data_IF_059585672300
#
_entry.id   IF_059585672300
#
_cell.length_a   1.000
_cell.length_b   1.000
_cell.length_c   1.000
_cell.angle_alpha   90.00
_cell.angle_beta   90.00
_cell.angle_gamma   90.00
#
_symmetry.space_group_name_H-M   'P 1'
#
loop_
_entity.id
_entity.type
_entity.pdbx_description
1 polymer ?
#
# COMPACT_ATOMS: atom_id res chain seq x y z
N UNK A 1 2.32 57.36 -61.60
CA UNK A 1 0.83 58.42 -60.98
C UNK A 1 0.10 57.04 -60.26
N UNK A 2 -0.04 57.62 -58.51
CA UNK A 2 -0.34 56.96 -57.56
C UNK A 2 -1.23 56.40 -57.55
N UNK A 3 -1.77 55.55 -56.58
CA UNK A 3 -2.09 55.15 -55.36
C UNK A 3 -2.04 53.91 -55.02
N UNK A 4 -1.32 53.91 -53.31
CA UNK A 4 -1.32 52.67 -52.39
C UNK A 4 -2.85 51.91 -52.13
N UNK A 5 -2.71 50.77 -52.05
CA UNK A 5 -4.03 50.02 -50.93
C UNK A 5 -3.72 49.50 -50.05
N UNK A 6 -3.96 49.89 -48.98
CA UNK A 6 -4.01 49.01 -47.37
C UNK A 6 -3.12 47.92 -47.18
N UNK A 7 -2.10 47.92 -45.78
CA UNK A 7 -2.07 46.80 -44.80
C UNK A 7 -3.21 46.31 -44.69
N UNK A 8 -3.26 45.18 -44.78
CA UNK A 8 -3.92 44.08 -44.07
C UNK A 8 -3.00 42.99 -42.96
N UNK A 9 -2.33 43.83 -42.01
CA UNK A 9 -1.33 42.76 -41.48
C UNK A 9 -2.62 41.94 -40.02
N UNK A 10 -2.53 40.74 -40.74
CA UNK A 10 -3.61 39.83 -40.04
C UNK A 10 -2.12 39.12 -38.93
N UNK A 11 -2.77 40.29 -37.64
CA UNK A 11 -2.11 39.37 -36.41
C UNK A 11 -2.48 38.07 -35.90
N UNK A 12 -1.89 37.16 -35.94
CA UNK A 12 -2.27 36.11 -35.32
C UNK A 12 -1.98 35.94 -34.09
N UNK A 13 -2.81 36.44 -33.07
CA UNK A 13 -2.24 35.87 -31.50
C UNK A 13 -2.29 34.74 -31.44
N UNK A 14 -1.19 33.67 -31.45
CA UNK A 14 -1.25 32.43 -31.04
C UNK A 14 -1.28 32.45 -29.66
N UNK A 15 -2.55 32.32 -29.09
CA UNK A 15 -2.59 32.11 -27.62
C UNK A 15 -2.25 30.80 -27.13
N UNK A 16 -1.10 30.86 -27.23
CA UNK A 16 -0.47 29.75 -26.29
C UNK A 16 -1.29 29.61 -25.08
N UNK A 17 -1.97 28.15 -24.89
CA UNK A 17 -2.44 27.72 -23.56
C UNK A 17 -0.97 27.42 -22.70
N UNK A 18 -0.81 28.03 -21.76
CA UNK A 18 0.15 27.04 -21.04
C UNK A 18 -0.84 26.23 -20.25
N UNK A 19 -0.37 25.03 -20.57
CA UNK A 19 -1.18 24.19 -19.78
C UNK A 19 -0.41 23.76 -18.37
N UNK A 20 -0.42 24.23 -17.04
CA UNK A 20 0.38 24.16 -15.60
C UNK A 20 0.22 22.52 -16.32
N UNK A 21 1.24 21.83 -16.05
CA UNK A 21 1.61 20.48 -15.79
C UNK A 21 1.96 20.66 -14.23
N UNK A 22 0.91 20.84 -13.33
CA UNK A 22 1.60 19.99 -12.15
C UNK A 22 1.58 18.46 -12.15
N UNK A 23 2.28 17.78 -13.31
CA UNK A 23 2.48 16.65 -13.10
C UNK A 23 3.71 16.21 -12.74
N UNK A 24 3.84 15.86 -10.80
CA UNK A 24 4.65 15.21 -9.88
C UNK A 24 4.59 13.87 -10.85
N UNK A 25 5.74 13.55 -10.83
CA UNK A 25 5.80 12.01 -12.04
C UNK A 25 5.13 11.19 -10.96
N UNK A 26 3.95 10.60 -11.68
CA UNK A 26 3.12 9.34 -11.27
C UNK A 26 4.38 7.65 -11.57
N UNK A 27 5.12 7.68 -10.95
CA UNK A 27 6.21 6.47 -11.05
C UNK A 27 6.00 5.33 -9.93
N UNK A 28 5.02 5.80 -8.94
CA UNK A 28 4.90 4.60 -7.57
C UNK A 28 3.06 3.95 -8.04
N UNK A 29 3.33 2.67 -8.22
CA UNK A 29 2.20 1.89 -8.18
C UNK A 29 1.96 1.08 -6.65
N UNK A 30 0.46 1.02 -6.62
CA UNK A 30 0.13 0.64 -5.35
C UNK A 30 -1.45 0.88 -5.28
N UNK A 31 -1.76 0.34 -4.14
CA UNK A 31 -3.56 -0.09 -4.09
C UNK A 31 -4.16 0.67 -2.68
N UNK A 32 -5.06 1.38 -2.68
CA UNK A 32 -5.82 1.72 -1.54
C UNK A 32 -6.57 0.45 -0.60
N UNK A 33 -6.00 0.35 0.72
CA UNK A 33 -6.33 -0.64 1.52
C UNK A 33 -7.48 0.03 2.70
N UNK A 34 -8.18 -0.47 3.06
CA UNK A 34 -8.85 -0.18 4.25
C UNK A 34 -8.51 -0.80 5.59
N UNK A 35 -8.12 -0.11 6.57
CA UNK A 35 -7.88 -0.60 8.03
C UNK A 35 -8.45 -0.25 9.33
N UNK A 36 -9.51 0.60 8.65
CA UNK A 36 -10.31 0.86 9.84
C UNK A 36 -10.86 -0.13 11.26
N UNK A 37 -9.53 -1.68 11.10
CA UNK A 37 -9.72 -2.50 12.37
C UNK A 37 -8.45 -1.90 13.20
N UNK A 38 -7.57 -1.43 12.70
CA UNK A 38 -6.17 -0.72 13.52
C UNK A 38 -6.99 0.31 14.25
N UNK A 39 -6.33 0.72 15.35
CA UNK A 39 -6.30 1.90 16.10
C UNK A 39 -5.64 3.29 15.74
N UNK A 40 -6.83 4.31 15.25
CA UNK A 40 -6.70 5.16 14.28
C UNK A 40 -6.59 5.35 13.13
N UNK A 41 -6.44 3.72 12.21
CA UNK A 41 -6.37 3.81 11.35
C UNK A 41 -7.41 3.88 10.24
N UNK A 42 -7.28 4.14 9.05
CA UNK A 42 -8.33 4.44 7.68
C UNK A 42 -8.03 3.64 6.33
N UNK A 43 -8.47 4.88 5.62
CA UNK A 43 -7.82 4.05 4.41
C UNK A 43 -6.27 4.59 4.07
N UNK A 44 -5.21 3.44 3.51
CA UNK A 44 -4.23 3.67 3.45
C UNK A 44 -3.49 3.60 1.90
N UNK A 45 -2.76 3.37 1.34
CA UNK A 45 -2.03 3.44 0.10
C UNK A 45 -0.67 2.36 0.61
N UNK A 46 -0.89 1.15 -0.24
CA UNK A 46 0.54 0.12 -0.16
C UNK A 46 0.53 0.12 -1.28
N UNK A 47 2.15 0.36 -1.73
CA UNK A 47 2.62 0.12 -2.79
C UNK A 47 3.28 -1.04 -2.83
N UNK A 48 3.57 -1.43 -4.21
CA UNK A 48 4.31 -3.02 -4.53
C UNK A 48 5.27 -3.18 -3.67
N UNK A 49 6.07 -2.51 -2.75
CA UNK A 49 6.86 -2.77 -1.92
C UNK A 49 6.55 -3.25 -1.30
N UNK A 50 5.25 -2.74 -0.53
CA UNK A 50 4.72 -3.14 0.87
C UNK A 50 4.74 -1.63 1.72
N UNK A 51 5.30 -0.87 1.09
CA UNK A 51 5.42 0.46 2.04
C UNK A 51 3.93 1.20 2.32
N UNK A 52 3.82 1.27 3.19
CA UNK A 52 2.01 1.23 3.95
C UNK A 52 1.85 3.54 4.28
N UNK A 53 1.72 4.02 3.44
CA UNK A 53 2.01 5.45 3.35
C UNK A 53 0.23 6.17 3.60
N UNK A 54 0.39 6.75 4.69
CA UNK A 54 -1.21 7.59 5.12
C UNK A 54 -1.55 8.76 4.53
N UNK A 55 -2.54 8.85 3.67
CA UNK A 55 -2.51 9.91 2.69
C UNK A 55 -3.26 11.33 3.50
N UNK A 56 -2.33 11.69 4.31
CA UNK A 56 -2.67 13.40 5.04
C UNK A 56 -2.82 14.35 4.17
N UNK A 57 -2.66 14.45 3.48
CA UNK A 57 -3.25 15.64 2.17
C UNK A 57 -3.57 15.04 0.85
N UNK A 58 -4.51 15.53 -0.22
CA UNK A 58 -4.61 15.01 -1.34
C UNK A 58 -4.66 16.24 -2.28
N UNK A 59 -3.42 16.47 -3.19
CA UNK A 59 -3.66 18.02 -4.22
C UNK A 59 -4.31 17.49 -5.04
N UNK A 60 -4.73 16.40 -5.59
CA UNK A 60 -5.94 15.77 -6.71
C UNK A 60 -6.74 16.49 -6.83
N UNK A 61 -7.67 16.96 -7.49
CA UNK A 61 -8.28 17.78 -7.85
C UNK A 61 -9.67 16.90 -7.65
N UNK A 62 -10.49 16.43 -7.25
CA UNK A 62 -11.64 15.87 -7.23
C UNK A 62 -11.54 13.90 -6.83
N UNK A 63 -10.10 13.69 -6.51
CA UNK A 63 -9.92 12.52 -5.75
C UNK A 63 -10.35 11.92 -4.67
N UNK A 64 -11.02 10.98 -4.72
CA UNK A 64 -12.03 10.43 -3.89
C UNK A 64 -11.19 9.01 -3.87
N UNK A 65 -10.25 8.22 -2.69
CA UNK A 65 -9.60 7.29 -2.24
C UNK A 65 -10.62 5.94 -1.64
N UNK A 66 -10.69 5.10 -2.19
CA UNK A 66 -11.75 4.04 -2.21
C UNK A 66 -11.05 2.97 -1.44
N UNK A 67 -11.23 1.91 -0.94
CA UNK A 67 -10.64 0.73 -0.71
C UNK A 67 -10.70 -0.07 -1.74
N UNK A 68 -9.74 -0.86 -2.16
CA UNK A 68 -9.77 -1.41 -3.49
C UNK A 68 -9.03 -1.03 -4.67
N UNK A 69 -9.02 0.56 -5.09
CA UNK A 69 -8.52 1.20 -5.82
C UNK A 69 -7.02 1.25 -6.28
N UNK A 70 -6.42 0.38 -7.35
CA UNK A 70 -5.18 0.71 -7.58
C UNK A 70 -5.10 1.68 -8.74
N UNK A 71 -3.67 2.10 -8.43
CA UNK A 71 -3.20 3.65 -9.39
C UNK A 71 -2.00 3.58 -9.46
N UNK A 72 -1.27 4.14 -10.28
CA UNK A 72 -0.13 4.78 -10.60
C UNK A 72 -0.34 6.12 -10.05
N UNK A 73 0.42 6.46 -8.66
CA UNK A 73 0.31 7.64 -8.27
C UNK A 73 2.15 8.24 -7.94
N UNK A 74 2.35 9.55 -7.36
CA UNK A 74 3.20 10.26 -6.86
C UNK A 74 2.64 11.16 -5.59
N UNK A 75 3.56 10.81 -4.74
CA UNK A 75 3.73 11.42 -3.37
C UNK A 75 4.74 12.33 -2.98
N UNK A 76 4.65 13.10 -2.28
CA UNK A 76 5.54 13.95 -1.08
C UNK A 76 5.82 13.16 0.48
N UNK A 77 6.82 13.18 1.17
CA UNK A 77 6.86 12.41 2.48
C UNK A 77 6.60 14.17 2.94
N UNK A 78 5.60 14.12 4.37
CA UNK A 78 5.23 15.60 5.35
C UNK A 78 6.07 14.88 6.21
N UNK A 79 7.54 15.32 6.75
CA UNK A 79 8.21 15.62 7.66
C UNK A 79 7.38 16.41 8.70
N UNK A 80 7.81 15.73 10.33
CA UNK A 80 7.60 16.44 11.04
C UNK A 80 5.74 16.53 11.90
N UNK A 81 5.78 15.41 11.19
CA UNK A 81 3.95 14.60 10.93
C UNK A 81 3.99 13.44 11.65
N UNK A 82 2.94 13.31 12.98
CA UNK A 82 2.87 11.85 13.35
C UNK A 82 1.43 11.44 13.23
N UNK A 83 1.08 10.00 12.40
CA UNK A 83 0.16 9.78 12.27
C UNK A 83 -0.17 8.97 13.95
N UNK A 84 -2.00 8.92 13.96
CA UNK A 84 -2.46 7.96 14.55
C UNK A 84 -2.99 6.53 14.60
N UNK A 85 -2.39 6.35 13.15
CA UNK A 85 -2.79 4.80 12.86
C UNK A 85 -1.41 3.92 13.44
N UNK A 86 0.07 4.34 13.76
CA UNK A 86 0.86 3.87 14.00
C UNK A 86 1.51 2.39 12.70
N UNK A 87 0.49 2.35 11.89
CA UNK A 87 0.91 1.36 11.19
C UNK A 87 1.31 1.86 9.66
N UNK A 88 1.42 3.08 9.75
CA UNK A 88 2.04 3.85 8.59
C UNK A 88 3.60 4.14 8.30
N UNK A 89 4.43 3.57 7.31
CA UNK A 89 5.41 3.39 7.05
C UNK A 89 6.15 5.28 7.20
N UNK A 90 4.77 6.33 6.47
CA UNK A 90 4.98 7.30 5.67
C UNK A 90 3.84 8.24 6.39
N UNK A 91 3.65 8.92 6.29
CA UNK A 91 2.50 10.51 6.04
C UNK A 91 2.75 11.31 4.88
N UNK A 92 1.95 11.26 3.79
CA UNK A 92 2.08 11.86 2.40
C UNK A 92 1.13 12.43 2.20
N UNK A 93 1.62 13.49 1.25
CA UNK A 93 0.79 14.45 0.39
C UNK A 93 0.58 13.37 -1.02
N UNK A 94 -0.28 13.23 -1.59
CA UNK A 94 -0.51 12.85 -3.06
C UNK A 94 -0.71 13.90 -3.87
N UNK A 95 0.39 13.69 -4.97
CA UNK A 95 0.63 14.93 -6.01
C UNK A 95 -0.13 14.27 -7.09
N UNK A 96 -0.19 13.50 -7.67
CA UNK A 96 -0.70 13.16 -8.76
C UNK A 96 -1.58 11.62 -8.80
N UNK A 97 -2.58 11.41 -9.44
CA UNK A 97 -3.10 9.57 -9.31
C UNK A 97 -3.36 9.32 -10.93
N UNK A 98 -3.36 8.27 -10.79
CA UNK A 98 -3.76 7.80 -12.67
C UNK A 98 -4.42 6.30 -12.22
N UNK A 99 -5.55 5.93 -12.10
CA UNK A 99 -6.60 4.99 -11.93
C UNK A 99 -5.77 4.18 -13.12
N UNK A 100 -5.38 2.83 -12.54
CA UNK A 100 -4.95 1.40 -13.75
C UNK A 100 -6.26 0.65 -14.47
N UNK A 101 -7.39 1.69 -14.04
CA UNK A 101 -8.15 0.90 -15.21
C UNK A 101 -8.75 -0.59 -14.24
N UNK A 102 -8.17 -1.05 -12.93
CA UNK A 102 -8.64 -1.99 -12.28
C UNK A 102 -9.35 -1.95 -11.06
N UNK A 103 -10.57 -1.15 -11.23
CA UNK A 103 -11.25 -0.65 -10.54
C UNK A 103 -12.39 -1.54 -10.17
N UNK A 104 -12.31 -2.55 -10.72
CA UNK A 104 -12.79 -4.24 -10.50
C UNK A 104 -11.98 -5.42 -10.45
N UNK A 105 -10.52 -5.43 -10.84
CA UNK A 105 -10.09 -6.40 -10.60
C UNK A 105 -8.83 -5.75 -9.78
N UNK A 106 -9.31 -6.09 -8.28
CA UNK A 106 -8.28 -6.33 -7.60
C UNK A 106 -7.21 -7.42 -8.22
N UNK A 107 -5.86 -7.17 -8.40
CA UNK A 107 -5.06 -8.62 -9.23
C UNK A 107 -5.39 -9.73 -8.38
N UNK A 108 -6.48 -10.64 -8.37
CA UNK A 108 -6.78 -11.96 -7.77
C UNK A 108 -6.06 -11.59 -6.58
N UNK A 109 -6.41 -10.69 -5.62
CA UNK A 109 -6.01 -10.68 -3.90
C UNK A 109 -6.75 -12.41 -3.63
N UNK A 110 -6.19 -13.45 -3.58
CA UNK A 110 -6.73 -14.35 -2.57
C UNK A 110 -7.38 -13.82 -1.53
N UNK A 111 -9.18 -14.24 -1.59
CA UNK A 111 -9.60 -14.28 -0.35
C UNK A 111 -8.56 -14.78 0.84
N UNK A 112 -9.13 -14.24 2.19
CA UNK A 112 -8.40 -14.95 2.94
C UNK A 112 -8.21 -16.25 3.26
N UNK A 113 -7.53 -16.58 2.63
CA UNK A 113 -7.94 -17.97 2.91
C UNK A 113 -7.32 -19.06 4.61
N UNK A 114 -8.15 -19.44 5.07
CA UNK A 114 -7.94 -20.21 6.66
C UNK A 114 -7.11 -21.23 6.60
N UNK A 115 -5.91 -21.04 6.05
CA UNK A 115 -4.95 -21.88 6.04
C UNK A 115 -4.60 -22.67 7.19
N UNK A 116 -4.77 -23.62 7.11
CA UNK A 116 -4.50 -24.49 8.04
C UNK A 116 -2.86 -25.39 8.65
N UNK A 117 -2.54 -25.45 7.08
CA UNK A 117 -1.33 -25.96 7.18
C UNK A 117 -0.64 -25.04 5.80
N UNK A 118 0.72 -24.94 5.80
CA UNK A 118 1.53 -24.29 4.84
C UNK A 118 1.30 -25.19 3.59
N UNK A 119 0.31 -24.62 2.03
CA UNK A 119 0.15 -24.53 1.34
C UNK A 119 1.80 -25.62 0.36
N UNK A 120 1.32 -26.38 -0.52
CA UNK A 120 2.41 -26.61 -1.38
C UNK A 120 3.44 -25.55 -1.95
N UNK A 121 2.31 -24.81 -2.77
CA UNK A 121 2.82 -23.94 -3.50
C UNK A 121 2.20 -22.20 -2.81
N UNK A 122 3.26 -21.29 -3.53
CA UNK A 122 2.91 -19.93 -3.35
C UNK A 122 4.04 -19.07 -2.42
N UNK A 123 3.51 -18.22 -1.63
CA UNK A 123 4.99 -17.76 -0.79
C UNK A 123 5.02 -17.42 0.35
N UNK A 124 4.24 -19.01 1.27
CA UNK A 124 4.52 -19.23 2.65
C UNK A 124 6.03 -20.17 2.66
N UNK A 125 5.94 -21.38 1.72
CA UNK A 125 7.09 -22.49 1.47
C UNK A 125 8.17 -21.84 0.92
N UNK A 126 8.34 -20.49 -0.15
CA UNK A 126 9.26 -19.43 -0.62
C UNK A 126 9.68 -19.03 1.10
N UNK A 127 8.82 -18.30 1.85
CA UNK A 127 9.77 -17.46 2.79
C UNK A 127 10.30 -18.52 3.91
N UNK A 128 9.56 -19.65 4.12
CA UNK A 128 9.99 -20.83 4.99
C UNK A 128 11.40 -20.86 4.64
N UNK A 129 11.91 -21.18 3.52
CA UNK A 129 13.55 -21.96 2.92
C UNK A 129 14.02 -20.04 2.91
N UNK A 130 13.55 -19.42 2.46
CA UNK A 130 14.40 -17.95 2.29
C UNK A 130 14.56 -17.79 4.06
N UNK A 131 14.20 -17.64 4.86
CA UNK A 131 14.01 -17.02 6.51
C UNK A 131 14.75 -18.31 7.25
N UNK A 132 14.41 -19.55 6.63
CA UNK A 132 14.72 -21.14 7.35
C UNK A 132 14.12 -21.07 8.60
N UNK A 133 12.95 -20.59 9.21
CA UNK A 133 11.78 -20.34 10.32
C UNK A 133 11.86 -22.15 10.62
N UNK A 134 11.61 -21.77 12.05
CA UNK A 134 11.68 -22.98 12.68
C UNK A 134 9.95 -23.73 12.84
N UNK A 135 9.01 -22.52 12.91
CA UNK A 135 7.59 -22.52 13.04
C UNK A 135 7.38 -21.67 12.55
N UNK A 136 5.85 -21.71 12.31
CA UNK A 136 4.42 -20.67 11.56
C UNK A 136 3.32 -20.68 12.53
N UNK A 137 2.82 -19.90 13.16
CA UNK A 137 1.65 -19.28 14.30
C UNK A 137 0.78 -18.67 13.35
N UNK A 138 -0.15 -19.50 12.79
CA UNK A 138 -1.35 -18.11 12.64
C UNK A 138 -2.24 -17.25 13.47
N UNK A 139 -2.66 -16.16 13.48
CA UNK A 139 -3.30 -15.57 14.43
C UNK A 139 -4.27 -14.71 13.64
N UNK A 140 -5.90 -14.69 14.12
CA UNK A 140 -6.81 -13.76 13.95
C UNK A 140 -6.34 -12.11 13.44
N UNK A 141 -6.69 -11.44 12.48
CA UNK A 141 -5.78 -10.26 11.98
C UNK A 141 -7.09 -9.51 12.23
N UNK A 142 -6.66 -8.15 12.75
CA UNK A 142 -7.76 -6.90 13.40
C UNK A 142 -8.63 -6.35 12.25
N UNK A 143 -7.84 -6.41 11.27
CA UNK A 143 -8.55 -6.15 10.03
C UNK A 143 -9.72 -6.70 8.94
N UNK A 144 -8.66 -8.07 8.65
CA UNK A 144 -9.38 -9.09 8.21
C UNK A 144 -8.76 -10.43 7.90
N UNK A 145 -9.48 -11.56 7.92
CA UNK A 145 -8.67 -12.93 7.82
C UNK A 145 -7.33 -12.91 8.47
N UNK A 146 -6.58 -13.48 8.20
CA UNK A 146 -5.30 -14.29 9.27
C UNK A 146 -4.04 -13.48 9.29
N UNK A 147 -2.92 -13.52 10.14
CA UNK A 147 -2.06 -13.15 9.84
C UNK A 147 -0.56 -14.40 10.17
N UNK A 148 -0.02 -14.59 9.72
CA UNK A 148 1.07 -15.84 9.96
C UNK A 148 2.24 -15.28 10.51
N UNK A 149 3.02 -15.86 11.82
CA UNK A 149 3.86 -15.28 12.32
C UNK A 149 4.91 -15.96 11.68
N UNK A 150 5.84 -16.00 11.13
CA UNK A 150 7.20 -16.88 10.87
C UNK A 150 8.31 -16.95 12.09
N UNK A 151 8.44 -17.74 12.82
CA UNK A 151 9.34 -17.48 14.05
C UNK A 151 10.68 -18.89 13.58
N UNK A 152 11.65 -17.52 13.82
CA UNK A 152 13.19 -18.22 14.17
C UNK A 152 14.45 -17.58 14.28
N UNK A 153 15.11 -17.61 14.15
CA UNK A 153 16.33 -16.44 15.08
C UNK A 153 15.57 -14.83 14.75
N UNK A 154 14.80 -14.54 13.61
CA UNK A 154 13.93 -13.56 13.43
C UNK A 154 12.87 -13.59 13.29
N UNK A 155 11.77 -12.83 13.44
CA UNK A 155 10.53 -13.47 13.46
C UNK A 155 9.86 -12.33 12.33
N UNK A 156 8.84 -12.57 11.38
CA UNK A 156 8.24 -12.04 10.62
C UNK A 156 7.00 -12.25 10.29
N UNK A 157 5.77 -11.26 11.07
CA UNK A 157 4.26 -11.43 10.92
C UNK A 157 3.94 -11.23 9.37
N UNK A 158 3.25 -11.73 8.89
CA UNK A 158 3.05 -11.41 7.72
C UNK A 158 0.83 -11.50 7.48
N UNK A 159 1.09 -10.92 6.37
CA UNK A 159 -1.09 -10.97 6.65
C UNK A 159 -1.34 -12.04 5.48
N UNK A 160 -2.75 -12.47 5.57
CA UNK A 160 -3.02 -13.59 4.70
C UNK A 160 -2.83 -13.67 2.85
N UNK A 161 -2.03 -12.45 2.55
CA UNK A 161 -1.79 -12.35 0.87
C UNK A 161 -0.45 -12.38 0.94
N UNK A 162 0.23 -12.76 1.89
CA UNK A 162 1.81 -12.37 1.80
C UNK A 162 2.57 -11.26 2.10
N UNK A 163 1.98 -10.25 2.24
CA UNK A 163 2.43 -8.90 3.16
C UNK A 163 3.14 -8.60 4.46
N UNK A 164 4.34 -8.32 4.10
CA UNK A 164 4.90 -8.11 5.68
C UNK A 164 4.54 -7.21 6.26
N UNK A 165 3.65 -7.47 7.53
CA UNK A 165 2.97 -6.20 8.49
C UNK A 165 3.91 -6.13 9.37
N UNK A 166 5.11 -7.00 10.07
CA UNK A 166 6.13 -6.63 11.31
C UNK A 166 7.41 -7.85 10.91
N UNK A 167 8.43 -6.95 11.42
CA UNK A 167 9.48 -7.56 11.94
C UNK A 167 10.20 -7.70 13.16
N UNK A 168 10.40 -8.80 13.80
CA UNK A 168 10.92 -8.34 14.80
C UNK A 168 12.66 -8.98 15.28
N UNK A 169 13.33 -8.93 15.56
CA UNK A 169 14.77 -9.67 16.23
C UNK A 169 14.26 -10.25 17.13
N UNK A 170 13.44 -10.52 17.89
CA UNK A 170 13.02 -11.81 18.57
C UNK A 170 12.23 -12.56 17.96
N UNK A 171 12.76 -14.19 18.61
CA UNK A 171 12.09 -15.13 18.03
C UNK A 171 10.39 -15.12 18.42
N UNK A 172 10.29 -14.41 19.74
CA UNK A 172 9.17 -14.18 20.23
C UNK A 172 7.93 -13.14 19.89
N UNK A 173 8.45 -12.67 19.01
CA UNK A 173 8.04 -11.35 18.50
C UNK A 173 7.16 -10.32 18.70
N UNK A 174 7.16 -10.08 20.38
CA UNK A 174 5.97 -9.51 20.98
C UNK A 174 5.62 -7.93 20.87
N UNK A 175 6.27 -7.30 19.78
CA UNK A 175 5.91 -6.13 19.54
C UNK A 175 4.73 -6.42 17.93
N UNK A 176 5.61 -7.64 16.91
CA UNK A 176 4.60 -7.54 16.09
C UNK A 176 3.34 -8.63 16.58
N UNK A 177 3.20 -9.07 17.58
CA UNK A 177 1.99 -9.72 17.76
C UNK A 177 0.90 -8.44 18.79
N UNK A 178 1.67 -7.11 19.32
CA UNK A 178 0.71 -6.29 19.52
C UNK A 178 -0.49 -5.59 18.20
N UNK A 179 -0.12 -6.38 17.11
CA UNK A 179 -0.84 -5.61 15.48
C UNK A 179 -2.24 -7.46 15.45
N UNK A 180 -1.79 -8.39 16.03
CA UNK A 180 -3.15 -9.25 15.64
C UNK A 180 -4.11 -9.37 16.89
N UNK A 181 -4.90 -9.62 16.31
CA UNK A 181 -6.29 -9.62 17.60
C UNK A 181 -6.10 -9.54 18.81
N UNK A 182 -6.80 -8.61 19.69
CA UNK A 182 -6.50 -8.58 21.25
C UNK A 182 -7.17 -10.15 21.76
N UNK A 183 -6.11 -11.00 22.75
CA UNK A 183 -6.41 -12.44 22.87
C UNK A 183 -6.36 -13.22 21.85
N UNK A 184 -6.47 -12.83 20.53
CA UNK A 184 -6.19 -14.35 19.33
C UNK A 184 -5.06 -15.18 20.51
N UNK A 185 -5.70 -16.42 20.06
CA UNK A 185 -5.31 -17.32 20.67
C UNK A 185 -4.66 -18.43 18.90
N UNK A 186 -2.62 -18.31 19.38
CA UNK A 186 -2.15 -18.43 17.74
C UNK A 186 -2.45 -20.34 17.71
N UNK A 187 -2.10 -20.70 16.32
CA UNK A 187 -2.57 -21.98 16.30
C UNK A 187 -1.32 -22.44 15.32
N UNK A 188 -0.35 -23.34 15.69
CA UNK A 188 0.84 -23.60 15.15
C UNK A 188 0.23 -24.49 13.72
N UNK A 189 0.35 -24.10 12.57
CA UNK A 189 0.49 -24.81 11.25
C UNK A 189 1.57 -25.31 10.68
N UNK A 190 2.77 -24.88 11.05
CA UNK A 190 4.20 -26.06 10.77
C UNK A 190 5.07 -25.47 11.70
N UNK A 191 5.83 -26.70 12.29
CA UNK A 191 7.03 -26.39 13.06
C UNK A 191 7.68 -27.57 12.31
N UNK A 192 9.04 -27.40 12.37
CA UNK A 192 10.28 -27.96 11.46
C UNK A 192 10.18 -29.37 12.45
N UNK A 193 10.06 -30.56 12.24
CA UNK A 193 10.40 -31.65 13.07
C UNK A 193 11.92 -31.81 13.69
#
# INVERSE_FOLDING_TARGET
MYVRIFILLLVVTAAGCKTKQNGGDCNTTGHVEDLTGLDGCGLMIVTESGEKLLPARISVDGLELKAGQSARFGYRKLEGMAGICMAEDAMVEITCWTPTGKTDEIPNRPDCLDLERVPEKGWMPDLLNAFKSAKITKYRFRTNGWAYLFSGEKSFLYDCQGTLICQSSEPSARDCLQLVEPGAEGKVIYEKP
#
